data_IF_601753070708
#
_entry.id   IF_601753070708
#
_cell.length_a   1.000
_cell.length_b   1.000
_cell.length_c   1.000
_cell.angle_alpha   90.00
_cell.angle_beta   90.00
_cell.angle_gamma   90.00
#
_symmetry.space_group_name_H-M   'P 1'
#
loop_
_entity.id
_entity.type
_entity.pdbx_description
1 polymer ?
#
# COMPACT_ATOMS: atom_id res chain seq x y z
N UNK A 1 -32.94 -4.94 -4.26
CA UNK A 1 -32.03 -3.82 -5.15
C UNK A 1 -33.16 -3.04 -5.45
N UNK A 2 -32.81 -1.86 -6.46
CA UNK A 2 -33.18 -0.66 -7.43
C UNK A 2 -32.31 -0.97 -8.71
N UNK A 3 -32.80 -0.51 -9.72
CA UNK A 3 -32.00 -0.78 -11.13
C UNK A 3 -30.78 0.85 -10.73
N UNK A 4 -29.64 0.51 -11.10
CA UNK A 4 -28.25 1.34 -11.21
C UNK A 4 -27.84 1.15 -12.50
N UNK A 5 -26.90 1.87 -13.27
CA UNK A 5 -26.05 1.56 -14.19
C UNK A 5 -24.72 0.99 -13.97
N UNK A 6 -24.14 0.43 -14.74
CA UNK A 6 -23.11 -0.24 -14.85
C UNK A 6 -21.36 0.98 -14.69
N UNK A 7 -21.81 2.27 -15.44
CA UNK A 7 -21.26 3.32 -15.01
C UNK A 7 -21.47 3.76 -13.58
N UNK A 8 -22.08 3.76 -12.59
CA UNK A 8 -22.24 3.68 -11.11
C UNK A 8 -21.31 3.02 -10.59
N UNK A 9 -21.42 1.37 -11.14
CA UNK A 9 -20.53 0.18 -10.06
C UNK A 9 -19.38 0.43 -10.38
N UNK A 10 -18.63 0.68 -11.82
CA UNK A 10 -17.23 0.63 -12.30
C UNK A 10 -16.85 1.98 -11.73
N UNK A 11 -17.88 3.32 -11.32
CA UNK A 11 -17.39 4.58 -10.39
C UNK A 11 -16.80 3.70 -9.31
N UNK A 12 -17.53 2.83 -8.40
CA UNK A 12 -17.70 2.95 -7.40
C UNK A 12 -16.42 1.82 -6.62
N UNK A 13 -16.24 0.89 -7.62
CA UNK A 13 -14.63 0.31 -8.11
C UNK A 13 -13.71 1.06 -7.89
N UNK A 14 -13.97 2.48 -8.78
CA UNK A 14 -12.40 3.79 -9.14
C UNK A 14 -12.52 4.31 -8.06
N UNK A 15 -13.70 4.93 -7.44
CA UNK A 15 -13.20 5.64 -6.27
C UNK A 15 -13.04 4.56 -4.61
N UNK A 16 -13.53 3.69 -4.75
CA UNK A 16 -13.10 2.58 -3.37
C UNK A 16 -11.19 2.51 -3.30
N UNK A 17 -10.58 2.46 -4.69
CA UNK A 17 -9.04 2.55 -4.85
C UNK A 17 -8.61 3.69 -4.88
N UNK A 18 -8.96 4.62 -5.33
CA UNK A 18 -7.68 6.18 -5.26
C UNK A 18 -8.14 6.07 -4.12
N UNK A 19 -9.01 6.15 -3.08
CA UNK A 19 -9.48 6.34 -1.46
C UNK A 19 -8.10 5.57 -1.20
N UNK A 20 -7.98 4.19 -1.27
CA UNK A 20 -6.83 3.80 -1.09
C UNK A 20 -5.40 4.21 -1.33
N UNK A 21 -5.17 4.10 -2.56
CA UNK A 21 -3.92 4.86 -3.13
C UNK A 21 -3.44 5.73 -2.27
N UNK A 22 -4.32 6.92 -2.05
CA UNK A 22 -4.11 7.90 -1.44
C UNK A 22 -3.60 8.11 0.39
N UNK A 23 -4.40 7.10 0.86
CA UNK A 23 -3.97 6.36 2.02
C UNK A 23 -2.81 5.61 2.10
N UNK A 24 -2.06 4.66 1.10
CA UNK A 24 -0.93 3.98 1.34
C UNK A 24 -0.18 4.95 1.21
N UNK A 25 -0.34 6.18 0.66
CA UNK A 25 0.63 7.13 -0.26
C UNK A 25 1.20 8.09 1.49
N UNK A 26 0.16 8.27 2.14
CA UNK A 26 -0.02 8.81 3.89
C UNK A 26 0.90 8.28 4.85
N UNK A 27 0.57 6.74 4.27
CA UNK A 27 1.14 5.73 5.67
C UNK A 27 3.01 5.45 5.18
N UNK A 28 3.08 5.40 4.29
CA UNK A 28 4.33 5.12 3.18
C UNK A 28 5.43 6.48 3.94
N UNK A 29 4.81 7.73 4.23
CA UNK A 29 5.64 8.96 4.66
C UNK A 29 5.86 8.30 6.19
N UNK A 30 5.49 7.25 6.62
CA UNK A 30 5.92 7.03 7.82
C UNK A 30 7.06 6.75 7.75
N UNK A 31 7.57 5.66 6.43
CA UNK A 31 8.81 5.22 7.00
C UNK A 31 10.00 6.01 6.52
N UNK A 32 9.48 7.53 6.15
CA UNK A 32 10.77 8.31 6.00
C UNK A 32 11.45 8.67 7.25
N UNK A 33 10.55 8.41 8.47
CA UNK A 33 11.68 8.43 9.72
C UNK A 33 12.44 7.71 10.33
N UNK A 34 13.96 7.86 10.52
CA UNK A 34 14.64 6.69 10.49
C UNK A 34 15.28 7.02 11.77
N UNK A 35 15.99 5.93 12.57
CA UNK A 35 16.92 6.00 13.55
C UNK A 35 18.50 5.93 13.02
N UNK A 36 18.75 6.35 11.91
CA UNK A 36 20.16 6.27 11.32
C UNK A 36 21.24 7.28 13.08
N UNK A 37 22.21 6.94 12.99
CA UNK A 37 22.85 7.07 14.07
C UNK A 37 22.26 6.91 15.41
N UNK A 38 21.42 5.97 15.71
CA UNK A 38 21.08 5.69 16.94
C UNK A 38 22.05 4.53 17.36
N UNK A 39 23.09 3.94 16.72
CA UNK A 39 23.63 2.78 16.87
C UNK A 39 22.81 1.76 17.53
N UNK A 40 23.54 0.53 18.20
CA UNK A 40 22.93 -0.18 18.99
C UNK A 40 21.68 -0.52 19.59
N UNK A 41 21.31 0.58 20.22
CA UNK A 41 19.99 0.76 21.41
C UNK A 41 19.50 2.15 20.96
N UNK A 42 20.20 3.01 20.34
CA UNK A 42 18.91 4.31 19.83
C UNK A 42 19.79 5.64 21.09
N UNK A 43 20.75 5.17 21.78
CA UNK A 43 21.54 6.08 22.67
C UNK A 43 22.75 6.95 22.22
N UNK A 44 23.26 6.67 20.84
CA UNK A 44 24.08 6.96 19.93
C UNK A 44 25.59 6.75 20.34
N UNK A 45 25.67 5.53 21.16
CA UNK A 45 27.15 5.46 22.26
C UNK A 45 28.52 5.35 20.85
N UNK A 46 29.59 5.60 21.00
CA UNK A 46 30.24 5.61 19.84
C UNK A 46 30.03 6.28 18.68
N UNK A 47 29.41 6.96 18.38
CA UNK A 47 28.99 8.43 17.61
C UNK A 47 29.53 9.77 17.36
N UNK A 48 30.14 9.99 16.43
CA UNK A 48 30.53 11.35 16.54
C UNK A 48 29.08 12.62 16.34
N UNK A 49 28.80 13.67 17.35
CA UNK A 49 27.61 14.06 17.78
C UNK A 49 27.23 14.69 16.01
N UNK A 50 28.08 14.78 15.09
CA UNK A 50 27.29 15.60 13.89
C UNK A 50 27.07 14.40 12.63
N UNK A 51 27.73 12.72 13.18
CA UNK A 51 27.27 11.92 12.27
C UNK A 51 25.80 11.81 11.71
N UNK A 52 25.10 11.99 12.71
CA UNK A 52 23.48 11.82 12.43
C UNK A 52 23.23 12.98 11.08
N UNK A 53 23.81 14.15 11.31
CA UNK A 53 23.07 15.24 10.93
C UNK A 53 23.30 15.21 9.11
N UNK A 54 24.67 14.64 9.15
CA UNK A 54 25.68 14.41 7.90
C UNK A 54 24.98 13.12 7.18
N UNK A 55 24.62 12.11 8.07
CA UNK A 55 24.86 10.80 7.54
C UNK A 55 22.95 10.88 6.86
N UNK A 56 22.23 11.75 7.55
CA UNK A 56 20.72 11.64 7.08
C UNK A 56 20.61 12.55 5.77
N UNK A 57 21.37 14.09 6.27
CA UNK A 57 21.83 15.01 4.69
C UNK A 57 22.35 13.77 3.32
N UNK A 58 23.05 12.87 3.57
CA UNK A 58 24.02 12.51 2.40
C UNK A 58 22.92 11.15 2.21
N UNK A 59 21.99 10.50 2.86
CA UNK A 59 21.45 9.62 2.55
C UNK A 59 20.52 9.93 1.89
N UNK A 60 19.45 11.31 2.05
CA UNK A 60 18.72 12.19 1.67
C UNK A 60 18.67 12.25 0.21
N UNK A 61 20.11 12.88 0.25
CA UNK A 61 20.82 13.27 -0.92
C UNK A 61 20.20 12.03 -2.11
N UNK A 62 21.46 11.12 -1.90
CA UNK A 62 21.38 9.30 -2.53
C UNK A 62 20.21 9.18 -3.13
N UNK A 63 19.19 8.92 -1.81
CA UNK A 63 18.16 8.43 -2.23
C UNK A 63 17.44 9.12 -2.60
N UNK A 64 16.92 10.46 -2.84
CA UNK A 64 15.81 11.32 -3.37
C UNK A 64 14.70 10.99 -2.61
N UNK A 65 14.93 10.20 -1.56
CA UNK A 65 13.97 10.02 0.00
C UNK A 65 13.90 11.10 0.79
N UNK A 66 13.06 11.63 0.93
CA UNK A 66 12.83 12.59 2.34
C UNK A 66 13.36 12.21 3.54
N UNK A 67 14.07 11.25 4.02
CA UNK A 67 13.73 10.57 5.14
C UNK A 67 14.36 11.98 5.87
N UNK A 68 13.97 11.87 7.99
CA UNK A 68 14.10 12.70 8.63
C UNK A 68 15.02 11.77 10.19
N UNK A 69 15.43 12.46 10.76
CA UNK A 69 15.94 11.78 11.94
C UNK A 69 14.91 11.31 12.60
N UNK A 70 14.61 10.69 13.50
CA UNK A 70 13.37 10.09 14.45
C UNK A 70 13.76 11.32 15.38
N UNK A 71 12.46 11.42 16.18
CA UNK A 71 12.31 12.55 17.38
C UNK A 71 13.20 11.33 18.89
N UNK A 72 12.92 10.05 18.71
CA UNK A 72 13.37 9.50 20.05
C UNK A 72 14.10 8.54 19.21
N UNK A 73 15.46 8.61 19.45
CA UNK A 73 16.27 6.82 18.75
C UNK A 73 16.07 5.92 19.29
N UNK A 74 16.11 5.96 20.56
CA UNK A 74 15.97 4.51 21.33
C UNK A 74 14.54 4.11 21.29
N UNK A 75 13.72 4.97 20.85
CA UNK A 75 12.09 4.15 20.68
C UNK A 75 12.71 3.86 19.63
N UNK A 76 12.39 4.62 18.37
CA UNK A 76 12.40 4.27 17.09
C UNK A 76 13.62 2.76 16.90
N UNK A 77 14.19 1.85 17.68
CA UNK A 77 15.17 1.00 17.72
C UNK A 77 14.18 -0.39 17.59
N UNK A 78 13.27 -0.27 18.14
CA UNK A 78 12.49 -1.30 18.47
C UNK A 78 11.23 -0.64 17.94
N UNK A 79 10.68 0.09 17.76
CA UNK A 79 9.58 0.43 16.83
C UNK A 79 9.44 -0.27 15.82
N UNK A 80 8.07 -0.81 15.78
CA UNK A 80 7.59 -1.66 14.35
C UNK A 80 6.02 -1.20 13.54
N UNK A 81 6.10 0.18 14.51
CA UNK A 81 4.23 0.51 13.99
C UNK A 81 3.78 1.14 12.47
N UNK A 82 5.41 1.27 12.14
CA UNK A 82 5.30 1.84 10.61
C UNK A 82 4.87 0.78 9.86
N UNK A 83 5.69 -0.49 10.04
CA UNK A 83 5.40 -1.38 8.90
C UNK A 83 4.04 -2.02 9.57
N UNK A 84 3.37 -2.94 10.73
CA UNK A 84 2.55 -3.30 10.99
C UNK A 84 0.90 -2.26 9.99
N UNK A 85 0.91 -0.73 10.26
CA UNK A 85 0.08 0.16 9.70
C UNK A 85 -0.43 -0.11 8.24
N UNK A 86 1.32 0.13 7.74
CA UNK A 86 1.32 0.16 6.20
C UNK A 86 0.70 -1.70 6.05
N UNK A 87 1.34 -2.85 6.68
CA UNK A 87 0.55 -3.85 5.91
C UNK A 87 -0.66 -4.17 6.43
N UNK A 88 -1.30 -3.75 7.17
CA UNK A 88 -2.71 -3.37 7.54
C UNK A 88 -3.16 -2.47 6.20
N UNK A 89 -2.80 -1.69 5.81
CA UNK A 89 -3.61 -0.96 4.67
C UNK A 89 -3.22 -1.61 3.46
N UNK A 90 -2.19 -2.90 2.75
CA UNK A 90 -2.06 -3.63 2.19
C UNK A 90 -3.22 -4.29 2.16
N UNK A 91 -3.56 -5.39 3.13
CA UNK A 91 -4.67 -6.35 3.73
C UNK A 91 -6.05 -5.63 3.46
N UNK A 92 -6.10 -4.27 3.58
CA UNK A 92 -7.38 -3.66 3.30
C UNK A 92 -7.72 -3.09 1.76
N UNK A 93 -6.47 -3.14 1.33
CA UNK A 93 -6.50 -2.58 -0.28
C UNK A 93 -7.18 -4.32 -1.07
N UNK A 94 -6.17 -5.00 -0.81
CA UNK A 94 -6.11 -6.35 -1.41
C UNK A 94 -7.59 -7.39 -0.91
N UNK A 95 -8.33 -6.94 -0.19
CA UNK A 95 -9.88 -7.57 0.54
C UNK A 95 -10.67 -6.34 -0.53
N UNK A 96 -10.80 -5.73 -0.87
CA UNK A 96 -11.39 -4.77 -1.69
C UNK A 96 -11.21 -5.63 -3.36
N UNK A 97 -10.27 -5.56 -3.62
CA UNK A 97 -9.74 -5.85 -4.91
C UNK A 97 -9.98 -7.00 -5.09
N UNK A 98 -10.24 -8.07 -4.48
CA UNK A 98 -10.57 -9.33 -4.35
C UNK A 98 -12.26 -9.58 -4.48
N UNK A 99 -12.53 -8.38 -3.99
CA UNK A 99 -14.31 -7.93 -4.12
C UNK A 99 -14.36 -7.74 -5.43
N UNK A 100 -13.84 -7.05 -6.18
CA UNK A 100 -14.32 -6.33 -7.45
C UNK A 100 -13.94 -7.49 -8.75
N UNK A 101 -12.85 -8.63 -8.33
CA UNK A 101 -12.41 -9.40 -8.82
C UNK A 101 -13.38 -10.25 -8.77
N UNK A 102 -14.16 -10.74 -7.83
CA UNK A 102 -15.77 -11.35 -7.31
C UNK A 102 -16.56 -11.28 -8.23
N UNK A 103 -16.85 -9.81 -8.27
CA UNK A 103 -17.76 -9.61 -8.94
C UNK A 103 -17.78 -9.08 -10.42
N UNK A 104 -16.45 -9.18 -10.95
CA UNK A 104 -16.28 -9.14 -12.49
C UNK A 104 -16.45 -10.45 -12.80
N UNK A 105 -15.85 -11.96 -11.96
CA UNK A 105 -16.46 -12.98 -12.73
C UNK A 105 -17.96 -13.21 -12.59
N UNK A 106 -18.31 -13.14 -11.46
CA UNK A 106 -19.73 -13.01 -11.64
C UNK A 106 -21.13 -12.70 -12.40
N UNK A 107 -20.45 -11.56 -12.55
CA UNK A 107 -21.08 -10.20 -13.81
C UNK A 107 -20.84 -10.90 -15.00
N UNK A 108 -19.71 -11.32 -15.17
CA UNK A 108 -19.03 -12.23 -16.58
C UNK A 108 -19.48 -13.68 -16.76
N UNK A 109 -20.14 -14.00 -15.29
CA UNK A 109 -20.62 -15.83 -15.24
C UNK A 109 -21.77 -16.45 -16.63
N UNK A 110 -21.49 -18.01 -17.30
CA UNK A 110 -22.11 -17.68 -18.80
C UNK A 110 -21.76 -18.86 -19.28
N UNK A 111 -21.89 -19.01 -20.73
CA UNK A 111 -22.44 -17.41 -21.58
C UNK A 111 -24.10 -18.11 -21.32
N UNK A 112 -24.83 -19.21 -21.16
CA UNK A 112 -26.31 -19.70 -20.73
C UNK A 112 -26.76 -19.86 -19.44
N UNK A 113 -26.36 -20.07 -18.40
CA UNK A 113 -26.41 -20.67 -17.13
C UNK A 113 -25.96 -19.55 -16.58
N UNK A 114 -25.42 -18.67 -16.51
CA UNK A 114 -24.72 -17.43 -15.34
C UNK A 114 -25.48 -15.84 -15.72
N UNK A 115 -25.15 -15.05 -15.31
CA UNK A 115 -25.42 -13.06 -15.71
C UNK A 115 -25.24 -12.71 -16.97
N UNK A 116 -24.26 -13.10 -17.05
CA UNK A 116 -23.76 -12.57 -18.74
C UNK A 116 -23.95 -11.18 -18.77
N UNK A 117 -23.46 -10.23 -17.79
CA UNK A 117 -23.61 -8.76 -18.03
C UNK A 117 -22.75 -8.28 -18.47
N UNK A 118 -21.36 -8.86 -18.51
CA UNK A 118 -20.37 -8.16 -19.01
C UNK A 118 -19.92 -9.19 -19.88
N UNK A 119 -19.01 -8.87 -20.64
CA UNK A 119 -17.61 -10.15 -21.69
C UNK A 119 -16.54 -9.37 -21.37
N UNK A 120 -15.81 -10.40 -20.15
CA UNK A 120 -14.12 -10.10 -20.10
C UNK A 120 -13.42 -10.81 -21.33
N UNK A 121 -11.94 -9.89 -21.49
CA UNK A 121 -11.38 -10.93 -22.75
C UNK A 121 -10.59 -11.98 -22.13
N UNK A 122 -11.18 -12.64 -23.41
CA UNK A 122 -10.49 -14.21 -23.78
C UNK A 122 -8.86 -14.01 -23.59
N UNK A 123 -8.16 -14.37 -22.42
CA UNK A 123 -6.65 -14.54 -22.40
C UNK A 123 -6.17 -15.99 -22.72
N UNK A 124 -6.45 -16.81 -22.74
CA UNK A 124 -6.51 -18.18 -23.07
C UNK A 124 -7.90 -19.52 -22.80
N UNK A 125 -7.28 -20.42 -23.60
CA UNK A 125 -8.44 -21.28 -23.36
C UNK A 125 -8.85 -21.86 -22.40
N UNK A 126 -9.79 -21.57 -22.10
CA UNK A 126 -10.39 -22.31 -20.63
C UNK A 126 -10.45 -23.72 -20.66
N UNK A 127 -10.80 -24.39 -21.28
CA UNK A 127 -11.02 -25.98 -21.67
C UNK A 127 -10.06 -26.83 -22.96
N UNK A 128 -9.57 -27.94 -22.56
CA UNK A 128 -8.81 -28.53 -23.47
C UNK A 128 -9.53 -29.42 -24.63
N UNK A 129 -10.83 -28.87 -24.44
CA UNK A 129 -12.21 -29.64 -25.59
C UNK A 129 -12.81 -28.46 -26.64
#
# INVERSE_FOLDING_TARGET
>A
AVPMTLGQEFQAFATTLREDVARLGDIAAFFHEINLGGTAIGTGINTNPDYQAAAVAELRAISGVPVVSAANLIEACWDTGAFVLFSGMLKRTATKLSKICNDLRLLSSGPRGGLNEINLPALQPGSSI
#
